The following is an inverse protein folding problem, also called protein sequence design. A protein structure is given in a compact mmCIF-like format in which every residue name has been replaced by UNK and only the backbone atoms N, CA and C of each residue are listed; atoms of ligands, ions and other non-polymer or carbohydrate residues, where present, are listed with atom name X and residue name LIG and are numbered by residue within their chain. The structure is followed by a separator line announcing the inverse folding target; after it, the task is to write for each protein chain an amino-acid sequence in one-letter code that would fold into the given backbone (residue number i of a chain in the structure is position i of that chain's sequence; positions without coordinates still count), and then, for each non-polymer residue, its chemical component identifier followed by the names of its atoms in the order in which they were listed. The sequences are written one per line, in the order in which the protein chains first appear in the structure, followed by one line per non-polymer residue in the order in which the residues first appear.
data_IF_241449282811
#
_entry.id   IF_241449282811
#
_cell.length_a   1.000
_cell.length_b   1.000
_cell.length_c   1.000
_cell.angle_alpha   90.00
_cell.angle_beta   90.00
_cell.angle_gamma   90.00
#
_symmetry.space_group_name_H-M   'P 1'
#
loop_
_entity.id
_entity.type
_entity.pdbx_description
1 polymer ?
#
# COMPACT_ATOMS: atom_id res chain seq x y z
N UNK A 1 -7.53 12.54 11.44
CA UNK A 1 -6.74 11.86 9.75
C UNK A 1 -6.68 12.91 8.84
N UNK A 2 -7.77 14.10 8.56
CA UNK A 2 -8.35 15.33 7.56
C UNK A 2 -7.58 16.38 8.12
N UNK A 3 -7.84 16.66 9.35
CA UNK A 3 -8.37 17.72 10.33
C UNK A 3 -6.43 17.97 10.48
N UNK A 4 -5.42 17.36 10.20
CA UNK A 4 -4.16 18.04 10.63
C UNK A 4 -3.53 18.82 9.36
N UNK A 5 -4.34 17.74 7.83
CA UNK A 5 -3.45 18.25 6.85
C UNK A 5 -3.82 19.92 6.53
N UNK A 6 -2.74 20.38 5.97
CA UNK A 6 -2.63 21.64 5.36
C UNK A 6 -3.93 22.08 4.26
N UNK A 7 -4.02 22.74 3.70
CA UNK A 7 -4.68 23.09 2.54
C UNK A 7 -4.17 22.80 0.93
N UNK A 8 -2.35 22.96 1.24
CA UNK A 8 -1.71 22.86 0.27
C UNK A 8 -1.65 21.11 0.08
N UNK A 9 -1.35 20.20 1.40
CA UNK A 9 -1.28 18.96 0.81
C UNK A 9 -2.43 18.27 0.74
N UNK A 10 -3.38 19.00 0.96
CA UNK A 10 -4.95 18.75 0.63
C UNK A 10 -4.98 18.41 -0.78
N UNK A 11 -3.93 20.15 -1.87
CA UNK A 11 -4.14 19.93 -3.07
C UNK A 11 -3.56 19.26 -3.35
N UNK A 12 -2.21 18.58 -3.09
CA UNK A 12 -1.29 17.83 -3.39
C UNK A 12 -1.78 16.27 -4.23
N UNK A 13 -2.29 15.89 -2.87
CA UNK A 13 -3.62 15.14 -2.76
C UNK A 13 -4.37 14.69 -3.52
N UNK A 14 -5.26 16.08 -3.93
CA UNK A 14 -5.95 15.79 -4.86
C UNK A 14 -5.61 15.83 -6.19
N UNK A 15 -4.47 16.30 -6.84
CA UNK A 15 -3.71 16.46 -7.90
C UNK A 15 -3.10 14.94 -7.92
N UNK A 16 -2.34 14.05 -7.10
CA UNK A 16 -2.08 12.67 -7.11
C UNK A 16 -3.00 11.62 -7.08
N UNK A 17 -3.87 11.66 -6.71
CA UNK A 17 -5.08 10.80 -6.79
C UNK A 17 -6.29 10.92 -7.83
N UNK A 18 -6.07 12.12 -8.91
CA UNK A 18 -6.38 12.43 -10.39
C UNK A 18 -5.56 11.54 -11.11
N UNK A 19 -4.64 11.59 -11.14
CA UNK A 19 -3.44 10.52 -12.13
C UNK A 19 -3.37 9.32 -11.90
N UNK A 20 -3.01 9.19 -10.22
CA UNK A 20 -2.97 7.34 -9.80
C UNK A 20 -4.32 7.59 -8.57
N UNK A 21 -5.26 7.31 -9.16
CA UNK A 21 -6.93 6.78 -8.62
C UNK A 21 -6.94 5.52 -7.58
N UNK A 22 -6.16 4.38 -8.37
CA UNK A 22 -5.83 3.51 -7.54
C UNK A 22 -4.35 2.66 -6.95
N UNK A 23 -3.85 2.31 -6.35
CA UNK A 23 -2.34 2.20 -5.51
C UNK A 23 -2.28 0.87 -6.87
N UNK A 24 -1.03 0.23 -6.44
CA UNK A 24 -0.74 -1.05 -7.60
C UNK A 24 -1.54 -2.22 -6.74
N UNK A 25 -1.54 -2.49 -5.92
CA UNK A 25 -2.11 -3.65 -5.16
C UNK A 25 -4.21 -3.53 -5.27
N UNK A 26 -4.63 -3.01 -5.23
CA UNK A 26 -5.86 -2.61 -5.86
C UNK A 26 -5.68 -3.05 -7.54
N UNK A 27 -5.25 -2.28 -8.23
CA UNK A 27 -4.85 -2.85 -9.35
C UNK A 27 -4.94 -4.32 -9.53
N UNK A 28 -3.99 -4.81 -9.17
CA UNK A 28 -3.37 -6.18 -9.20
C UNK A 28 -4.61 -7.23 -9.28
N UNK A 29 -5.18 -6.83 -7.95
CA UNK A 29 -6.14 -7.59 -7.26
C UNK A 29 -7.55 -7.39 -8.45
N UNK A 30 -7.91 -6.46 -9.04
CA UNK A 30 -8.59 -6.33 -10.30
C UNK A 30 -8.27 -7.38 -10.97
N UNK A 31 -6.66 -6.90 -11.88
CA UNK A 31 -6.38 -7.74 -13.10
C UNK A 31 -6.53 -9.53 -12.90
N UNK A 32 -6.20 -9.80 -11.49
CA UNK A 32 -5.99 -11.05 -11.14
C UNK A 32 -6.89 -11.28 -11.18
N UNK A 33 -8.62 -11.18 -10.74
CA UNK A 33 -9.79 -11.51 -10.57
C UNK A 33 -10.32 -11.54 -11.98
N UNK A 34 -9.74 -10.45 -12.61
CA UNK A 34 -10.56 -10.51 -14.07
C UNK A 34 -9.93 -11.78 -14.89
N UNK A 35 -8.41 -12.26 -15.07
CA UNK A 35 -7.95 -13.22 -15.21
C UNK A 35 -8.48 -14.68 -14.87
N UNK A 36 -8.29 -14.71 -13.57
CA UNK A 36 -9.25 -16.04 -13.33
C UNK A 36 -10.43 -16.16 -13.47
N UNK A 37 -11.32 -15.18 -14.06
CA UNK A 37 -12.92 -15.41 -14.63
C UNK A 37 -12.85 -15.86 -15.66
N UNK A 38 -11.87 -15.45 -16.62
CA UNK A 38 -11.42 -15.55 -17.85
C UNK A 38 -11.10 -16.34 -18.54
N UNK A 39 -9.95 -17.10 -17.60
CA UNK A 39 -9.21 -18.30 -17.26
C UNK A 39 -10.13 -19.25 -17.42
N UNK A 40 -11.46 -19.42 -16.14
CA UNK A 40 -12.08 -20.08 -15.89
C UNK A 40 -13.70 -20.10 -16.58
N UNK A 41 -13.85 -19.29 -17.62
CA UNK A 41 -14.70 -19.26 -18.60
C UNK A 41 -14.18 -20.17 -20.02
N UNK A 42 -12.98 -19.69 -19.89
CA UNK A 42 -12.35 -20.32 -21.42
C UNK A 42 -11.70 -22.06 -21.06
N UNK A 43 -11.52 -22.30 -19.95
CA UNK A 43 -10.77 -23.80 -19.44
C UNK A 43 -12.57 -24.87 -18.85
N UNK A 44 -13.19 -24.13 -18.49
CA UNK A 44 -14.33 -24.76 -17.25
C UNK A 44 -13.99 -25.01 -16.39
N UNK A 45 -12.71 -24.70 -15.32
CA UNK A 45 -12.52 -25.09 -14.39
C UNK A 45 -12.12 -23.71 -13.63
N UNK A 46 -12.41 -23.78 -12.04
CA UNK A 46 -12.12 -22.75 -11.54
C UNK A 46 -10.63 -22.60 -11.62
N UNK A 47 -10.11 -20.82 -11.29
CA UNK A 47 -8.38 -20.90 -10.99
C UNK A 47 -9.05 -19.79 -9.88
N UNK A 48 -7.84 -19.86 -9.04
CA UNK A 48 -7.24 -18.95 -7.97
C UNK A 48 -6.79 -17.63 -8.60
N UNK A 49 -7.74 -16.23 -7.60
CA UNK A 49 -7.10 -14.95 -8.91
C UNK A 49 -5.89 -14.88 -8.13
N UNK A 50 -5.26 -15.23 -7.23
CA UNK A 50 -3.43 -15.43 -6.73
C UNK A 50 -2.42 -15.80 -7.53
N UNK A 51 -3.14 -17.15 -8.24
CA UNK A 51 -2.31 -17.65 -9.25
C UNK A 51 -2.08 -16.73 -10.29
N UNK A 52 -2.52 -15.26 -10.55
CA UNK A 52 -2.25 -14.44 -11.48
C UNK A 52 -1.93 -13.08 -10.66
N UNK A 53 -1.93 -12.35 -9.82
CA UNK A 53 -1.25 -11.90 -8.83
C UNK A 53 0.34 -11.49 -9.06
N UNK A 54 0.46 -10.51 -9.28
CA UNK A 54 1.87 -9.50 -9.62
C UNK A 54 2.44 -9.51 -7.84
N UNK A 55 1.68 -9.35 -7.08
CA UNK A 55 1.81 -8.80 -5.94
C UNK A 55 2.42 -9.82 -5.22
N UNK A 56 3.95 -9.35 -4.39
CA UNK A 56 4.77 -10.10 -3.31
C UNK A 56 3.66 -11.16 -2.25
N UNK A 57 3.72 -12.17 -2.00
CA UNK A 57 2.79 -12.73 -1.16
C UNK A 57 3.36 -11.83 0.66
N UNK A 58 1.83 -11.82 0.94
CA UNK A 58 2.05 -10.33 2.73
C UNK A 58 3.19 -11.12 3.25
N UNK A 59 3.99 -11.13 3.53
CA UNK A 59 4.91 -11.34 5.15
C UNK A 59 3.99 -11.98 6.18
N UNK A 60 4.74 -13.16 6.54
CA UNK A 60 3.62 -13.60 7.24
C UNK A 60 3.82 -12.61 8.41
N UNK A 61 2.45 -12.66 9.16
CA UNK A 61 1.97 -11.35 10.83
C UNK A 61 3.01 -12.22 11.27
N UNK A 62 4.68 -11.77 11.96
CA UNK A 62 5.06 -12.16 12.46
C UNK A 62 4.47 -11.09 14.27
N UNK A 63 4.23 -11.71 15.23
CA UNK A 63 3.84 -11.26 16.30
C UNK A 63 4.79 -10.24 16.47
N UNK A 64 4.54 -8.86 16.69
CA UNK A 64 5.53 -8.18 17.17
C UNK A 64 5.17 -7.88 18.51
N UNK A 65 6.49 -7.88 19.07
CA UNK A 65 6.49 -7.98 20.49
C UNK A 65 6.57 -6.68 20.94
N UNK A 66 6.31 -6.64 22.36
CA UNK A 66 6.61 -4.95 22.60
C UNK A 66 7.36 -4.35 22.71
N UNK A 67 9.40 -5.11 22.39
CA UNK A 67 10.21 -4.89 22.42
C UNK A 67 11.00 -4.14 21.15
N UNK A 68 10.15 -4.90 19.82
CA UNK A 68 9.92 -4.31 18.77
C UNK A 68 9.68 -3.34 18.41
N UNK A 69 7.88 -2.77 19.02
CA UNK A 69 7.31 -1.92 19.39
C UNK A 69 8.29 -0.50 19.45
N UNK A 70 9.14 -1.18 20.98
CA UNK A 70 9.58 -0.43 21.64
C UNK A 70 10.72 0.07 20.43
N UNK A 71 11.54 -0.59 20.07
CA UNK A 71 12.92 -0.56 19.33
C UNK A 71 12.35 0.80 18.12
N UNK A 72 11.44 0.06 17.48
CA UNK A 72 11.09 1.07 16.23
C UNK A 72 10.65 2.65 16.51
N UNK A 73 10.18 2.63 17.87
CA UNK A 73 9.78 3.94 18.55
C UNK A 73 10.75 4.91 19.08
N UNK A 74 12.18 4.08 19.08
CA UNK A 74 13.42 5.13 19.46
C UNK A 74 13.63 5.87 18.71
N UNK A 75 13.43 5.74 17.25
CA UNK A 75 13.63 7.07 16.22
C UNK A 75 14.72 6.74 16.02
N UNK A 76 15.34 7.37 14.70
CA UNK A 76 16.69 7.41 13.87
C UNK A 76 17.35 8.21 14.80
N UNK A 77 18.33 7.52 15.54
CA UNK A 77 19.91 8.44 16.06
C UNK A 77 20.04 9.04 15.18
N UNK A 78 19.81 10.55 15.16
CA UNK A 78 20.78 11.32 14.38
C UNK A 78 20.06 12.37 13.46
N UNK A 79 18.97 11.78 13.05
CA UNK A 79 18.39 13.02 12.10
C UNK A 79 18.61 14.23 12.26
N UNK A 80 19.12 15.04 11.61
CA UNK A 80 19.06 17.13 11.64
C UNK A 80 17.46 16.96 11.62
N UNK A 81 17.30 17.89 12.66
CA UNK A 81 15.89 18.31 12.40
C UNK A 81 16.24 20.08 11.70
N UNK A 82 15.49 19.82 10.64
CA UNK A 82 15.92 21.49 9.98
C UNK A 82 14.10 21.66 10.54
N UNK A 83 15.01 23.49 11.83
CA UNK A 83 14.35 23.95 12.09
C UNK A 83 14.02 25.23 11.24
N UNK A 84 13.45 26.34 11.25
CA UNK A 84 12.85 27.44 10.52
C UNK A 84 14.03 28.10 10.82
N UNK A 85 15.47 28.02 9.81
CA UNK A 85 16.85 29.08 9.62
C UNK A 85 16.36 30.19 9.58
N UNK A 86 16.64 30.83 10.63
CA UNK A 86 17.04 32.39 10.92
C UNK A 86 18.88 32.62 10.76
#
# INVERSE_FOLDING_TARGET
MLSELSATELGEWSAHFRQYSFSDAHLDAEFATLKSLVAGLVTGKPHDATDFSLMPDPEPAFEKNDDDMMFAGEGIFGGVRYGPGG
#
